data_IF_782172695731
#
_entry.id   IF_782172695731
#
_cell.length_a   1.000
_cell.length_b   1.000
_cell.length_c   1.000
_cell.angle_alpha   90.00
_cell.angle_beta   90.00
_cell.angle_gamma   90.00
#
_symmetry.space_group_name_H-M   'P 1'
#
loop_
_entity.id
_entity.type
_entity.pdbx_description
1 polymer ?
#
# COMPACT_ATOMS: atom_id res chain seq x y z
N UNK A 1 68.30 25.64 -40.97
CA UNK A 1 66.76 25.82 -40.53
C UNK A 1 65.79 24.92 -40.92
N UNK A 2 65.91 24.34 -42.19
CA UNK A 2 64.55 23.73 -42.54
C UNK A 2 64.46 22.29 -42.09
N UNK A 3 65.66 21.57 -41.79
CA UNK A 3 65.21 20.33 -40.81
C UNK A 3 64.77 20.07 -39.38
N UNK A 4 65.10 21.44 -39.01
CA UNK A 4 64.32 21.49 -37.85
C UNK A 4 62.58 21.74 -37.86
N UNK A 5 62.41 22.40 -38.61
CA UNK A 5 60.82 22.64 -39.44
C UNK A 5 60.17 21.70 -39.94
N UNK A 6 61.11 20.41 -40.32
CA UNK A 6 60.49 19.04 -40.89
C UNK A 6 60.49 18.15 -39.66
N UNK A 7 60.68 18.05 -38.67
CA UNK A 7 61.13 17.59 -37.58
C UNK A 7 59.66 18.07 -36.48
N UNK A 8 59.57 19.61 -36.29
CA UNK A 8 58.66 19.74 -35.58
C UNK A 8 57.06 19.64 -36.28
N UNK A 9 57.35 19.94 -37.59
CA UNK A 9 55.91 19.29 -38.37
C UNK A 9 55.26 18.17 -38.31
N UNK A 10 56.58 16.91 -37.86
CA UNK A 10 55.93 15.54 -37.88
C UNK A 10 55.37 15.39 -36.41
N UNK A 11 56.42 15.80 -35.77
CA UNK A 11 56.19 15.52 -34.06
C UNK A 11 54.82 16.34 -33.98
N UNK A 12 54.26 17.29 -33.89
CA UNK A 12 52.59 17.85 -34.43
C UNK A 12 52.10 16.70 -35.21
N UNK A 13 51.88 16.45 -36.15
CA UNK A 13 51.53 15.46 -36.91
C UNK A 13 51.21 14.05 -36.07
N UNK A 14 52.04 13.51 -35.46
CA UNK A 14 52.12 12.05 -34.45
C UNK A 14 51.43 12.60 -33.38
N UNK A 15 51.43 13.90 -32.45
CA UNK A 15 50.83 14.25 -31.61
C UNK A 15 49.30 14.19 -31.87
N UNK A 16 48.85 15.09 -32.82
CA UNK A 16 47.21 14.90 -32.76
C UNK A 16 46.89 13.64 -33.73
N UNK A 17 47.57 13.10 -34.56
CA UNK A 17 47.23 11.44 -34.81
C UNK A 17 46.80 11.17 -33.17
N UNK A 18 47.70 10.83 -32.38
CA UNK A 18 47.69 10.13 -31.34
C UNK A 18 46.16 10.83 -30.04
N UNK A 19 45.98 12.01 -30.30
CA UNK A 19 45.27 12.70 -29.69
C UNK A 19 43.66 12.26 -30.11
N UNK A 20 43.77 11.97 -31.61
CA UNK A 20 42.16 11.42 -32.63
C UNK A 20 42.35 10.30 -32.00
N UNK A 21 43.16 9.55 -31.98
CA UNK A 21 42.88 8.47 -31.45
C UNK A 21 42.25 7.86 -30.16
N UNK A 22 42.86 8.84 -29.14
CA UNK A 22 42.57 8.63 -27.92
C UNK A 22 41.17 9.24 -28.01
N UNK A 23 40.66 10.35 -28.13
CA UNK A 23 39.51 10.92 -28.35
C UNK A 23 38.66 9.54 -29.22
N UNK A 24 38.82 9.11 -30.53
CA UNK A 24 38.00 7.83 -30.92
C UNK A 24 38.02 6.91 -29.93
N UNK A 25 38.89 6.76 -29.06
CA UNK A 25 38.72 5.41 -28.57
C UNK A 25 37.82 5.83 -26.89
N UNK A 26 37.71 7.18 -26.80
CA UNK A 26 36.94 7.50 -25.54
C UNK A 26 35.37 7.63 -25.93
N UNK A 27 35.34 7.91 -27.39
CA UNK A 27 34.24 7.79 -27.85
C UNK A 27 33.30 6.83 -28.29
N UNK A 28 34.56 6.01 -28.31
CA UNK A 28 33.42 4.57 -28.63
C UNK A 28 33.41 4.29 -27.22
N UNK A 29 34.02 4.18 -26.38
CA UNK A 29 33.90 3.49 -25.01
C UNK A 29 32.54 4.08 -24.64
N UNK A 30 32.42 5.26 -24.43
CA UNK A 30 31.13 6.19 -24.13
C UNK A 30 30.39 5.85 -24.75
N UNK A 31 30.02 5.74 -26.08
CA UNK A 31 29.32 4.69 -27.12
C UNK A 31 28.58 3.65 -26.74
N UNK A 32 29.21 2.78 -26.85
CA UNK A 32 29.11 1.30 -26.17
C UNK A 32 28.62 1.18 -24.74
N UNK A 33 29.20 2.08 -23.74
CA UNK A 33 28.84 2.46 -22.70
C UNK A 33 27.27 2.84 -22.53
N UNK A 34 26.47 4.23 -22.87
CA UNK A 34 25.29 4.42 -23.39
C UNK A 34 24.43 2.92 -23.91
N UNK A 35 24.80 2.42 -25.11
CA UNK A 35 24.28 1.14 -25.60
C UNK A 35 23.75 0.25 -24.75
N UNK A 36 24.98 0.28 -23.90
CA UNK A 36 24.51 -1.46 -23.02
C UNK A 36 23.85 -1.15 -21.83
N UNK A 37 24.24 0.90 -21.36
CA UNK A 37 22.76 1.18 -20.48
C UNK A 37 21.77 1.41 -21.35
N UNK A 38 21.35 1.76 -22.48
CA UNK A 38 20.50 2.06 -22.89
C UNK A 38 19.72 0.34 -23.29
N UNK A 39 20.45 -0.87 -23.97
CA UNK A 39 20.04 -1.91 -23.61
C UNK A 39 19.51 -2.99 -22.03
N UNK A 40 20.12 -2.89 -21.39
CA UNK A 40 19.81 -3.10 -19.92
C UNK A 40 18.65 -2.57 -19.44
N UNK A 41 18.11 -0.85 -19.85
CA UNK A 41 17.36 -0.21 -19.55
C UNK A 41 16.19 -0.54 -20.34
N UNK A 42 16.46 -0.90 -21.53
CA UNK A 42 15.21 -1.48 -22.35
C UNK A 42 14.66 -2.82 -22.16
N UNK A 43 15.59 -3.73 -21.63
CA UNK A 43 15.26 -4.98 -21.22
C UNK A 43 14.84 -4.74 -20.14
N UNK A 44 15.05 -3.97 -19.25
CA UNK A 44 14.11 -3.81 -17.97
C UNK A 44 13.04 -3.11 -17.88
N UNK A 45 12.58 -2.31 -19.00
CA UNK A 45 11.67 -1.65 -19.32
C UNK A 45 10.38 -2.66 -20.40
N UNK A 46 11.00 -3.20 -20.97
CA UNK A 46 10.40 -4.38 -22.38
C UNK A 46 9.83 -5.70 -22.20
N UNK A 47 10.18 -6.17 -21.00
CA UNK A 47 9.62 -7.27 -20.55
C UNK A 47 8.38 -7.32 -19.40
N UNK A 48 7.14 -8.34 -20.20
CA UNK A 48 6.19 -8.53 -19.37
C UNK A 48 6.88 -9.61 -18.49
N UNK A 49 6.75 -9.10 -17.43
CA UNK A 49 7.53 -9.89 -16.11
C UNK A 49 6.67 -11.06 -15.79
N UNK A 50 6.41 -12.10 -16.30
CA UNK A 50 5.86 -13.41 -16.48
C UNK A 50 6.68 -14.41 -15.39
N UNK A 51 6.05 -14.18 -14.09
CA UNK A 51 6.43 -15.06 -13.64
C UNK A 51 6.43 -16.71 -14.28
N UNK A 52 7.17 -17.64 -14.33
CA UNK A 52 6.65 -19.18 -15.64
C UNK A 52 5.80 -19.63 -14.08
N UNK A 53 4.76 -20.18 -14.94
CA UNK A 53 3.58 -21.14 -14.72
C UNK A 53 2.70 -20.56 -13.23
N UNK A 54 2.44 -19.21 -13.36
CA UNK A 54 1.78 -18.45 -12.32
C UNK A 54 0.98 -17.17 -13.13
N UNK A 55 -0.35 -17.24 -12.65
CA UNK A 55 -1.19 -16.11 -13.05
C UNK A 55 -0.72 -14.89 -12.05
N UNK A 56 1.04 -14.82 -11.42
CA UNK A 56 1.07 -13.56 -11.04
C UNK A 56 1.43 -12.51 -12.17
N UNK A 57 1.03 -11.48 -11.94
CA UNK A 57 1.89 -9.99 -12.84
C UNK A 57 2.22 -9.12 -11.82
N UNK A 58 3.22 -8.58 -12.42
CA UNK A 58 4.12 -7.36 -11.98
C UNK A 58 3.11 -6.26 -12.40
N UNK A 59 2.43 -5.50 -11.55
CA UNK A 59 1.55 -4.65 -11.90
C UNK A 59 2.06 -2.95 -12.24
N UNK A 60 3.35 -2.89 -11.29
CA UNK A 60 3.90 -1.68 -11.23
C UNK A 60 4.89 -1.12 -12.66
N UNK A 61 5.94 -2.67 -13.02
CA UNK A 61 6.61 -2.47 -13.99
C UNK A 61 7.26 -1.17 -14.21
N UNK A 62 7.51 -0.82 -13.11
CA UNK A 62 8.93 0.80 -13.21
C UNK A 62 9.74 0.58 -12.66
N UNK A 63 10.74 1.55 -13.22
CA UNK A 63 11.77 1.47 -11.78
C UNK A 63 11.24 2.39 -10.57
N UNK A 64 12.27 1.98 -9.24
CA UNK A 64 11.99 2.73 -8.48
C UNK A 64 11.39 2.02 -7.28
N UNK A 65 10.92 2.40 -6.44
CA UNK A 65 10.50 1.50 -4.98
C UNK A 65 9.10 1.86 -4.76
N UNK A 66 8.03 0.88 -4.95
CA UNK A 66 6.56 0.87 -4.63
C UNK A 66 6.11 0.40 -3.62
N UNK A 67 5.76 0.92 -2.74
CA UNK A 67 4.85 0.84 -1.47
C UNK A 67 3.76 1.21 -0.78
N UNK A 68 2.86 0.48 0.36
CA UNK A 68 1.88 0.80 0.37
C UNK A 68 1.13 0.68 -0.62
N UNK A 69 0.50 -0.58 -1.08
CA UNK A 69 -0.46 -1.16 -1.92
C UNK A 69 -1.79 -1.12 -1.65
N UNK A 70 -2.38 -0.48 -2.45
CA UNK A 70 -4.04 -0.45 -2.52
C UNK A 70 -4.68 -1.22 -3.77
N UNK A 71 -6.05 -2.07 -3.46
CA UNK A 71 -6.94 -2.02 -4.67
C UNK A 71 -8.45 -1.97 -4.48
N UNK A 72 -9.05 -2.07 -5.36
CA UNK A 72 -10.67 -2.02 -5.31
C UNK A 72 -11.25 -2.55 -7.08
N UNK A 73 -12.50 -3.39 -6.46
CA UNK A 73 -12.95 -3.60 -7.81
C UNK A 73 -14.31 -2.81 -7.95
N UNK A 74 -14.54 -2.39 -9.28
CA UNK A 74 -15.83 -2.00 -9.50
C UNK A 74 -16.67 -2.87 -9.37
N UNK A 75 -17.74 -2.76 -7.97
CA UNK A 75 -18.87 -3.65 -8.21
C UNK A 75 -19.92 -3.86 -9.01
N UNK A 76 -20.28 -3.51 -10.20
CA UNK A 76 -20.91 -3.16 -11.17
C UNK A 76 -20.47 -4.03 -12.15
N UNK A 77 -18.94 -4.03 -12.18
CA UNK A 77 -18.34 -4.63 -13.33
C UNK A 77 -17.18 -5.32 -13.10
N UNK A 78 -17.07 -6.60 -12.40
CA UNK A 78 -16.18 -7.44 -11.55
C UNK A 78 -14.77 -7.51 -12.71
N UNK A 79 -14.50 -7.19 -13.22
CA UNK A 79 -13.40 -7.53 -14.34
C UNK A 79 -12.67 -5.88 -14.08
N UNK A 80 -13.31 -4.87 -13.84
CA UNK A 80 -12.53 -3.34 -13.42
C UNK A 80 -11.97 -3.46 -11.99
N UNK A 81 -10.64 -3.35 -12.57
CA UNK A 81 -9.96 -3.07 -11.27
C UNK A 81 -9.22 -1.52 -11.11
N UNK A 82 -9.28 -0.65 -9.66
CA UNK A 82 -8.22 0.38 -9.53
C UNK A 82 -7.61 -0.17 -8.12
N UNK A 83 -6.42 -0.04 -8.47
CA UNK A 83 -4.90 0.03 -7.48
C UNK A 83 -4.10 1.42 -7.42
N UNK A 84 -3.74 1.49 -6.58
CA UNK A 84 -2.96 2.57 -5.85
C UNK A 84 -1.49 2.01 -5.48
N UNK A 85 -0.01 2.46 -5.38
CA UNK A 85 0.94 2.78 -4.58
C UNK A 85 1.89 3.41 -4.19
N UNK A 86 2.43 4.02 -3.54
CA UNK A 86 3.66 5.39 -3.33
C UNK A 86 4.71 4.61 -4.45
N UNK A 87 5.00 5.85 -4.69
CA UNK A 87 5.78 5.60 -5.32
C UNK A 87 7.58 6.70 -5.47
N UNK A 88 8.52 6.04 -5.43
CA UNK A 88 10.34 6.99 -4.65
C UNK A 88 10.44 8.04 -5.63
N UNK A 89 10.25 7.42 -6.67
CA UNK A 89 10.89 8.74 -7.66
C UNK A 89 10.19 9.84 -8.42
N UNK A 90 8.82 9.48 -7.94
CA UNK A 90 8.35 10.51 -8.52
C UNK A 90 7.11 11.61 -7.05
N UNK A 91 7.44 12.47 -7.52
CA UNK A 91 6.20 13.30 -6.82
C UNK A 91 4.82 13.03 -6.54
N UNK A 92 4.49 11.98 -6.99
CA UNK A 92 2.92 11.90 -7.44
C UNK A 92 3.13 9.97 -6.47
N UNK A 93 1.46 9.65 -6.14
CA UNK A 93 1.38 8.21 -6.13
C UNK A 93 1.23 7.83 -7.49
N UNK A 94 1.22 6.63 -7.27
CA UNK A 94 0.73 5.87 -8.89
C UNK A 94 0.04 5.22 -9.15
N UNK A 95 -1.18 5.33 -9.97
CA UNK A 95 -2.52 3.84 -10.39
C UNK A 95 -2.49 3.45 -11.09
N UNK A 96 -3.16 2.51 -10.77
CA UNK A 96 -2.93 1.22 -11.73
C UNK A 96 -4.55 0.73 -11.81
N UNK A 97 -5.10 0.80 -13.30
CA UNK A 97 -6.15 -0.06 -13.66
C UNK A 97 -6.00 -1.36 -14.48
N UNK A 98 -6.99 -2.19 -14.40
CA UNK A 98 -7.15 -3.00 -15.35
C UNK A 98 -8.91 -3.28 -15.81
N UNK A 99 -9.06 -4.04 -16.46
CA UNK A 99 -10.36 -3.89 -17.52
C UNK A 99 -11.17 -5.14 -17.53
N UNK A 100 -9.82 -6.33 -17.53
CA UNK A 100 -10.01 -7.74 -17.82
C UNK A 100 -9.97 -8.58 -16.81
N UNK A 101 -10.05 -8.15 -15.34
CA UNK A 101 -9.79 -8.58 -14.38
C UNK A 101 -8.23 -9.20 -13.87
N UNK A 102 -7.83 -8.29 -13.58
CA UNK A 102 -6.06 -8.09 -13.44
C UNK A 102 -5.38 -9.06 -14.09
N UNK A 103 -5.48 -9.81 -15.63
CA UNK A 103 -5.06 -10.06 -16.38
C UNK A 103 -3.90 -9.05 -17.00
N UNK A 104 -4.00 -7.90 -17.23
CA UNK A 104 -2.98 -6.80 -17.21
C UNK A 104 -3.43 -5.77 -16.71
N UNK A 105 -2.61 -4.56 -17.02
CA UNK A 105 -2.34 -3.57 -16.34
C UNK A 105 -2.20 -2.43 -16.43
N UNK A 106 -3.15 -1.35 -16.76
CA UNK A 106 -1.97 -0.03 -17.09
C UNK A 106 -1.66 0.69 -16.24
N UNK A 107 -0.74 1.48 -15.94
CA UNK A 107 0.03 2.38 -15.31
C UNK A 107 -0.20 3.48 -15.43
N UNK A 108 -0.55 4.84 -14.90
CA UNK A 108 -0.32 6.17 -14.64
C UNK A 108 0.01 6.89 -13.52
N UNK A 109 0.25 8.49 -13.90
CA UNK A 109 0.24 9.11 -12.76
C UNK A 109 -0.77 9.31 -11.63
N UNK A 110 -0.79 9.43 -10.89
CA UNK A 110 -2.44 9.63 -10.11
C UNK A 110 -2.55 11.18 -9.81
N UNK A 111 -3.10 11.41 -9.22
CA UNK A 111 -3.93 13.13 -9.05
C UNK A 111 -3.03 13.92 -9.03
N UNK A 112 -2.63 15.05 -10.75
CA UNK A 112 -1.48 15.91 -9.68
C UNK A 112 -1.67 16.44 -8.41
N UNK A 113 -0.52 17.07 -7.87
CA UNK A 113 -0.86 18.02 -6.89
C UNK A 113 -0.26 19.15 -7.32
N UNK A 114 -0.41 20.29 -6.40
CA UNK A 114 -0.22 21.75 -6.91
C UNK A 114 1.16 21.51 -7.48
N UNK A 115 2.00 22.88 -7.97
CA UNK A 115 3.36 22.72 -8.09
C UNK A 115 3.85 23.24 -6.69
N UNK A 116 5.38 22.24 -6.30
CA UNK A 116 5.57 22.23 -5.32
C UNK A 116 5.09 21.45 -4.12
N UNK A 117 4.38 21.30 -4.45
CA UNK A 117 3.41 19.74 -3.05
C UNK A 117 3.89 18.25 -3.90
N UNK A 118 4.54 17.73 -3.29
CA UNK A 118 4.50 15.89 -2.74
C UNK A 118 3.37 15.34 -2.12
N UNK A 119 3.49 13.88 -3.28
CA UNK A 119 2.88 13.03 -2.21
C UNK A 119 3.21 12.51 -1.10
N UNK A 120 2.99 12.04 0.43
CA UNK A 120 3.47 11.91 1.24
C UNK A 120 3.33 10.18 1.09
N UNK A 121 2.30 9.66 0.71
CA UNK A 121 1.93 8.09 0.66
C UNK A 121 0.74 7.55 1.00
N UNK A 122 0.57 6.91 1.69
CA UNK A 122 -0.26 6.04 2.07
C UNK A 122 -1.78 5.91 1.10
N UNK A 123 -1.49 5.72 0.31
CA UNK A 123 -3.19 5.49 -1.09
C UNK A 123 -4.16 4.68 -0.47
N UNK A 124 -4.98 4.95 -0.64
CA UNK A 124 -6.28 4.45 0.00
C UNK A 124 -6.84 4.31 -1.10
N UNK A 125 -7.49 3.38 -1.76
CA UNK A 125 -8.44 3.44 -2.78
C UNK A 125 -10.16 3.20 -3.07
N UNK A 126 -11.15 3.40 -3.84
CA UNK A 126 -12.39 2.65 -3.88
C UNK A 126 -13.05 2.95 -5.08
N UNK A 127 -14.08 2.13 -5.32
CA UNK A 127 -14.56 2.28 -7.01
C UNK A 127 -16.30 2.16 -6.05
N UNK A 128 -17.12 3.07 -6.81
CA UNK A 128 -18.52 3.61 -6.46
C UNK A 128 -19.35 2.49 -7.34
N UNK A 129 -20.55 2.45 -6.70
CA UNK A 129 -21.38 1.51 -7.75
C UNK A 129 -21.68 2.15 -9.50
N UNK A 130 -21.51 3.36 -9.15
CA UNK A 130 -21.57 4.36 -10.61
C UNK A 130 -20.17 4.46 -11.91
N UNK A 131 -18.90 3.14 -10.97
CA UNK A 131 -18.01 3.68 -11.35
C UNK A 131 -16.92 4.84 -11.45
N UNK A 132 -17.11 5.66 -10.48
CA UNK A 132 -16.88 6.30 -9.77
C UNK A 132 -15.53 5.98 -8.74
N UNK A 133 -14.28 6.34 -9.19
CA UNK A 133 -12.59 5.80 -8.91
C UNK A 133 -12.47 6.88 -7.75
N UNK A 134 -11.93 6.48 -6.57
CA UNK A 134 -11.42 7.58 -5.39
C UNK A 134 -10.14 7.08 -5.13
N UNK A 135 -9.07 7.58 -4.87
CA UNK A 135 -8.29 7.55 -4.48
C UNK A 135 -7.83 8.96 -3.47
N UNK A 136 -7.49 8.23 -1.91
CA UNK A 136 -7.00 9.04 -0.87
C UNK A 136 -5.76 8.90 -0.57
N UNK A 137 -4.77 10.33 -0.56
CA UNK A 137 -3.66 9.85 0.26
C UNK A 137 -2.81 10.82 0.81
N UNK A 138 -1.98 11.24 1.95
CA UNK A 138 -1.62 12.36 2.40
C UNK A 138 0.02 12.85 1.30
N UNK A 139 -0.92 14.18 1.10
CA UNK A 139 0.06 15.73 0.59
C UNK A 139 1.21 16.02 1.53
N UNK A 140 2.37 16.46 1.35
CA UNK A 140 3.21 17.32 1.83
C UNK A 140 3.36 18.56 1.13
N UNK A 141 3.15 19.64 1.60
CA UNK A 141 3.41 21.07 0.99
C UNK A 141 4.63 21.80 0.49
N UNK A 142 5.75 20.82 0.59
CA UNK A 142 7.39 21.29 0.12
C UNK A 142 7.57 19.88 0.00
N UNK A 143 8.31 19.91 -1.11
CA UNK A 143 9.35 18.28 -1.60
C UNK A 143 10.43 18.08 -1.50
N UNK A 144 11.13 19.35 -1.02
CA UNK A 144 12.23 19.61 -0.29
C UNK A 144 12.12 18.78 1.07
N UNK A 145 13.45 18.15 1.62
CA UNK A 145 13.63 18.05 2.66
C UNK A 145 13.41 19.45 3.37
N UNK A 146 12.93 19.12 4.70
CA UNK A 146 12.84 20.47 5.68
C UNK A 146 11.82 20.25 6.57
N UNK A 147 11.31 21.18 7.65
CA UNK A 147 11.15 21.15 9.24
C UNK A 147 9.58 21.45 8.66
N UNK A 148 9.49 21.89 7.76
CA UNK A 148 7.70 22.30 7.44
C UNK A 148 7.04 20.96 6.83
N UNK A 149 6.83 19.76 8.01
CA UNK A 149 5.68 18.52 7.32
C UNK A 149 4.37 18.99 7.90
N UNK A 150 3.81 19.65 7.29
CA UNK A 150 2.43 19.86 7.38
C UNK A 150 1.74 19.00 6.80
N UNK A 151 1.30 17.64 6.52
CA UNK A 151 0.75 16.58 5.32
C UNK A 151 -0.60 17.14 5.03
N UNK A 152 -1.32 17.20 3.80
CA UNK A 152 -2.79 17.13 4.23
C UNK A 152 -3.87 16.42 3.76
N UNK A 153 -4.50 15.98 3.70
CA UNK A 153 -5.42 14.66 3.79
C UNK A 153 -5.75 14.73 2.33
N UNK A 154 -5.61 14.49 0.92
CA UNK A 154 -6.23 14.87 -0.39
C UNK A 154 -7.18 13.39 -0.77
N UNK A 155 -7.93 13.75 -1.57
CA UNK A 155 -8.62 12.81 -2.18
C UNK A 155 -8.31 13.27 -3.25
N UNK A 156 -8.43 12.17 -4.81
CA UNK A 156 -8.50 12.32 -5.92
C UNK A 156 -9.86 11.82 -6.59
N UNK A 157 -10.74 12.26 -7.34
CA UNK A 157 -11.86 11.20 -7.63
C UNK A 157 -11.73 11.70 -9.08
N UNK A 158 -12.38 10.34 -9.94
CA UNK A 158 -12.59 10.41 -11.38
C UNK A 158 -13.60 9.77 -11.77
N UNK A 159 -14.15 9.38 -13.02
CA UNK A 159 -14.74 8.76 -13.38
C UNK A 159 -14.65 7.87 -14.56
N UNK A 160 -13.96 6.72 -14.01
CA UNK A 160 -13.96 5.40 -15.14
C UNK A 160 -11.74 5.20 -14.78
N UNK A 161 -11.33 4.68 -15.52
CA UNK A 161 -9.92 5.20 -15.73
C UNK A 161 -9.47 5.99 -16.37
N UNK A 162 -10.14 6.47 -17.54
CA UNK A 162 -9.92 7.57 -18.51
C UNK A 162 -10.33 9.23 -18.12
N UNK A 163 -11.05 8.84 -16.97
CA UNK A 163 -11.61 9.99 -16.34
C UNK A 163 -11.16 10.98 -15.96
N UNK A 164 -10.59 12.70 -16.12
CA UNK A 164 -10.31 13.63 -15.66
C UNK A 164 -10.06 13.74 -14.05
N UNK A 165 -9.03 13.83 -13.03
CA UNK A 165 -8.90 13.77 -11.75
C UNK A 165 -9.52 15.06 -11.23
N UNK A 166 -10.74 15.16 -10.31
CA UNK A 166 -11.25 16.06 -9.49
C UNK A 166 -10.27 15.87 -8.19
N UNK A 167 -9.19 16.93 -7.42
CA UNK A 167 -8.25 16.64 -6.32
C UNK A 167 -9.54 17.90 -5.75
N UNK A 168 -9.37 17.01 -4.31
CA UNK A 168 -9.93 18.09 -2.68
C UNK A 168 -8.33 18.02 -2.11
N UNK A 169 -8.34 18.87 -1.36
CA UNK A 169 -7.99 19.02 0.11
C UNK A 169 -8.90 19.01 0.89
N UNK A 170 -8.88 17.61 1.96
CA UNK A 170 -9.82 17.25 2.39
C UNK A 170 -10.09 17.56 3.57
N UNK A 171 -9.12 17.51 4.61
CA UNK A 171 -8.18 18.40 5.90
C UNK A 171 -6.83 18.80 5.93
N UNK A 172 -6.85 19.85 6.82
CA UNK A 172 -5.28 20.05 6.88
C UNK A 172 -5.23 19.86 8.53
N UNK A 173 -4.25 19.81 9.21
CA UNK A 173 -3.72 19.48 10.71
C UNK A 173 -3.96 20.58 11.03
N UNK A 174 -4.53 21.03 12.13
CA UNK A 174 -5.27 22.38 12.96
C UNK A 174 -4.53 22.64 13.99
N UNK A 175 -2.70 21.39 14.54
CA UNK A 175 -2.24 22.25 14.91
C UNK A 175 -0.60 22.56 14.56
N UNK A 176 -0.08 22.90 15.02
CA UNK A 176 1.75 23.15 14.71
C UNK A 176 2.29 21.90 14.88
N UNK A 177 2.82 21.07 14.02
CA UNK A 177 3.40 20.20 14.20
C UNK A 177 2.59 19.01 13.98
N UNK A 178 1.20 19.18 14.23
CA UNK A 178 0.34 17.86 13.54
C UNK A 178 0.34 17.51 12.23
N UNK A 179 -0.32 16.55 11.99
CA UNK A 179 -0.53 15.99 10.84
C UNK A 179 -1.70 14.80 10.84
N UNK A 180 -1.61 14.62 9.15
CA UNK A 180 -2.74 13.52 9.34
C UNK A 180 -2.44 12.39 8.57
N UNK A 181 -2.49 11.05 8.59
CA UNK A 181 -2.08 9.97 8.04
C UNK A 181 -2.64 8.79 7.83
N UNK A 182 -2.63 7.42 7.22
CA UNK A 182 -3.14 6.66 6.57
C UNK A 182 -4.05 6.93 6.58
N UNK A 183 -4.72 7.60 5.29
CA UNK A 183 -6.12 7.39 5.29
C UNK A 183 -6.89 6.17 4.72
N UNK A 184 -8.03 5.70 5.11
CA UNK A 184 -8.84 4.65 4.36
C UNK A 184 -9.94 4.99 4.12
N UNK A 185 -9.92 4.43 3.00
CA UNK A 185 -11.73 5.55 1.99
C UNK A 185 -12.37 4.01 1.26
N UNK A 186 -13.62 4.34 1.50
CA UNK A 186 -14.97 3.07 1.26
C UNK A 186 -16.07 4.11 0.61
N UNK A 187 -16.65 3.61 -0.26
CA UNK A 187 -17.86 4.07 -0.75
C UNK A 187 -19.31 3.30 -0.88
N UNK A 188 -20.51 3.71 0.07
CA UNK A 188 -21.77 2.77 0.17
C UNK A 188 -22.13 2.71 -1.15
N UNK A 189 -23.24 1.77 -1.26
CA UNK A 189 -24.19 1.38 -2.42
C UNK A 189 -24.87 2.72 -2.43
N UNK A 190 -25.15 3.62 -2.12
CA UNK A 190 -26.12 4.63 -2.55
C UNK A 190 -24.52 6.06 -3.23
N UNK A 191 -23.80 5.44 -3.58
CA UNK A 191 -22.69 6.38 -4.01
C UNK A 191 -21.57 7.43 -3.04
N UNK A 192 -22.15 7.49 -1.86
CA UNK A 192 -21.60 8.31 -0.59
C UNK A 192 -20.26 7.79 -0.43
N UNK A 193 -19.12 8.58 -0.71
CA UNK A 193 -17.52 8.48 -0.34
C UNK A 193 -17.56 8.90 1.09
N UNK A 194 -17.07 7.92 1.70
CA UNK A 194 -16.21 7.84 3.27
C UNK A 194 -15.14 7.71 3.42
N UNK A 195 -13.91 9.04 3.66
CA UNK A 195 -12.63 8.60 4.48
C UNK A 195 -12.46 9.02 6.11
N UNK A 196 -11.85 7.84 6.29
CA UNK A 196 -11.31 7.73 7.80
C UNK A 196 -9.43 8.14 7.58
N UNK A 197 -9.06 8.71 8.62
CA UNK A 197 -7.69 8.90 8.83
C UNK A 197 -7.22 9.24 10.46
N UNK A 198 -6.00 9.24 10.40
CA UNK A 198 -5.84 9.00 12.12
C UNK A 198 -5.02 10.59 11.93
N UNK A 199 -5.17 11.35 13.10
CA UNK A 199 -5.03 12.66 13.13
C UNK A 199 -4.15 13.03 14.24
N UNK A 200 -2.66 13.31 13.97
CA UNK A 200 -1.85 13.52 14.98
C UNK A 200 -2.10 15.06 15.59
N UNK A 201 -2.09 15.12 16.83
CA UNK A 201 -1.88 16.68 17.58
C UNK A 201 -1.19 16.56 18.36
N UNK A 202 0.30 17.11 18.00
CA UNK A 202 1.14 17.12 18.42
C UNK A 202 2.08 15.39 18.91
N UNK A 203 2.79 15.70 19.67
CA UNK A 203 3.76 14.61 19.92
C UNK A 203 2.95 13.17 20.93
N UNK A 204 1.90 13.86 21.33
CA UNK A 204 1.10 12.68 22.27
C UNK A 204 -0.34 12.30 22.13
N UNK A 205 -1.10 12.99 21.18
CA UNK A 205 -2.06 12.65 21.26
C UNK A 205 -2.45 12.41 19.60
N UNK A 206 -3.13 11.39 19.49
CA UNK A 206 -3.34 10.51 18.28
C UNK A 206 -5.30 10.22 18.33
N UNK A 207 -5.42 10.41 17.16
CA UNK A 207 -7.39 10.38 17.17
C UNK A 207 -7.87 10.37 15.83
N UNK A 208 -9.01 9.22 15.77
CA UNK A 208 -9.92 8.46 14.25
C UNK A 208 -10.89 9.83 13.92
N UNK A 209 -10.20 10.45 12.80
CA UNK A 209 -11.41 11.70 12.24
C UNK A 209 -11.69 10.88 10.89
N UNK A 210 -12.98 11.18 10.43
CA UNK A 210 -13.88 11.27 9.62
C UNK A 210 -14.02 12.03 8.58
N UNK A 211 -14.60 11.87 7.25
CA UNK A 211 -15.08 13.02 6.16
C UNK A 211 -16.02 12.13 5.48
N UNK A 212 -17.30 12.79 4.94
CA UNK A 212 -17.84 12.07 3.62
C UNK A 212 -18.34 13.39 2.51
N UNK A 213 -18.41 12.43 1.17
CA UNK A 213 -18.75 13.43 0.14
C UNK A 213 -20.55 12.67 -0.59
N UNK A 214 -21.34 13.47 -0.55
CA UNK A 214 -22.39 12.82 -1.48
C UNK A 214 -22.63 13.03 -2.68
N UNK A 215 -21.35 14.27 -3.31
CA UNK A 215 -21.45 14.65 -3.89
C UNK A 215 -20.14 13.83 -5.36
N UNK A 216 -19.92 12.70 -5.24
CA UNK A 216 -18.94 12.25 -5.79
C UNK A 216 -17.16 12.87 -6.01
N UNK A 217 -17.23 13.27 -4.68
CA UNK A 217 -15.65 14.11 -4.51
C UNK A 217 -15.56 15.31 -4.72
N UNK A 218 -16.64 15.80 -5.12
CA UNK A 218 -16.56 17.27 -5.41
C UNK A 218 -16.59 18.48 -4.19
N UNK A 219 -16.91 17.87 -3.01
CA UNK A 219 -17.22 18.49 -1.67
C UNK A 219 -17.23 17.59 -0.63
N UNK A 220 -16.32 17.72 0.48
CA UNK A 220 -16.31 16.70 1.64
C UNK A 220 -16.92 17.71 3.25
N UNK A 221 -17.32 16.90 3.68
CA UNK A 221 -18.08 17.51 5.27
C UNK A 221 -17.01 17.89 6.11
N UNK A 222 -16.69 18.90 6.88
CA UNK A 222 -15.72 18.74 8.01
C UNK A 222 -15.51 17.66 8.83
N UNK A 223 -14.10 17.36 8.94
CA UNK A 223 -13.41 16.75 9.68
C UNK A 223 -14.66 15.97 10.71
N UNK A 224 -15.09 14.69 11.59
CA UNK A 224 -15.71 14.56 12.43
C UNK A 224 -14.88 13.34 13.33
N UNK A 225 -14.69 13.83 14.67
CA UNK A 225 -13.91 12.80 15.41
C UNK A 225 -14.55 11.89 15.84
N UNK A 226 -13.85 10.40 15.73
CA UNK A 226 -15.43 9.57 15.73
C UNK A 226 -15.27 8.96 17.35
N UNK A 227 -14.22 9.63 18.25
CA UNK A 227 -14.54 9.34 19.58
C UNK A 227 -13.49 10.23 20.70
N UNK A 228 -13.63 10.73 21.60
CA UNK A 228 -12.84 11.32 22.00
C UNK A 228 -12.37 10.57 23.29
N UNK A 229 -13.15 8.77 23.31
CA UNK A 229 -12.45 8.00 24.47
C UNK A 229 -11.37 6.95 23.89
N UNK A 230 -10.97 7.62 22.64
CA UNK A 230 -10.25 6.61 21.87
C UNK A 230 -9.09 7.68 22.15
N UNK A 231 -7.97 6.51 22.96
CA UNK A 231 -6.36 7.48 23.27
C UNK A 231 -5.42 6.79 22.78
N UNK A 232 -4.82 7.28 21.58
CA UNK A 232 -3.61 7.12 20.58
C UNK A 232 -3.95 6.15 19.62
N UNK A 233 -5.09 6.58 18.92
CA UNK A 233 -5.94 5.81 18.23
C UNK A 233 -5.15 5.96 16.80
N UNK A 234 -5.07 4.93 15.46
CA UNK A 234 -4.46 4.85 14.48
C UNK A 234 -4.83 3.40 13.60
N UNK A 235 -4.39 3.38 12.48
CA UNK A 235 -4.29 2.45 11.57
C UNK A 235 -5.64 2.00 11.26
N UNK A 236 -6.60 2.86 11.02
CA UNK A 236 -8.35 2.86 10.90
C UNK A 236 -8.20 2.26 9.40
N UNK A 237 -9.15 1.50 9.39
CA UNK A 237 -9.71 0.90 8.20
C UNK A 237 -11.27 0.88 8.25
N UNK A 238 -11.89 1.21 6.93
CA UNK A 238 -13.07 2.01 7.10
C UNK A 238 -14.03 1.34 5.75
N UNK A 239 -15.29 0.29 6.21
CA UNK A 239 -16.07 0.02 5.26
C UNK A 239 -17.58 0.56 5.02
N UNK A 240 -17.84 1.13 4.23
CA UNK A 240 -19.46 1.58 3.99
C UNK A 240 -20.42 0.26 3.31
N UNK A 241 -21.64 0.75 5.01
CA UNK A 241 -22.51 -0.44 4.52
C UNK A 241 -23.64 0.36 3.47
N UNK A 242 -25.15 -0.48 3.85
CA UNK A 242 -25.80 0.38 3.34
C UNK A 242 -26.76 1.72 3.68
N UNK A 243 -27.75 2.80 3.89
CA UNK A 243 -27.62 3.86 3.77
C UNK A 243 -27.28 4.08 5.26
N UNK A 244 -26.33 5.14 4.77
CA UNK A 244 -25.31 5.73 5.83
C UNK A 244 -24.53 5.18 6.77
N UNK A 245 -24.61 3.69 6.68
CA UNK A 245 -24.20 2.98 7.94
C UNK A 245 -22.34 2.84 7.33
N UNK A 246 -21.59 3.20 8.53
CA UNK A 246 -20.37 3.18 8.04
C UNK A 246 -19.46 2.29 9.28
N UNK A 247 -18.85 1.75 9.42
CA UNK A 247 -17.51 0.99 10.26
C UNK A 247 -16.86 1.18 9.69
N UNK A 248 -15.88 1.40 11.08
CA UNK A 248 -14.70 1.30 11.44
C UNK A 248 -13.68 0.86 12.08
N UNK A 249 -12.51 0.07 11.96
CA UNK A 249 -11.81 -0.70 12.91
C UNK A 249 -10.47 0.13 13.05
N UNK A 250 -9.81 0.16 13.98
CA UNK A 250 -8.52 0.59 14.33
C UNK A 250 -8.21 0.13 15.86
N UNK A 251 -6.94 0.63 15.90
CA UNK A 251 -5.96 0.82 17.19
C UNK A 251 -6.11 1.69 18.29
N UNK A 252 -6.26 1.75 19.18
CA UNK A 252 -5.57 2.49 20.16
C UNK A 252 -4.75 1.98 21.05
N UNK A 253 -4.89 2.53 22.26
CA UNK A 253 -3.34 1.95 23.45
C UNK A 253 -4.32 0.92 24.38
N UNK A 254 -5.69 0.52 24.21
CA UNK A 254 -6.60 -0.40 24.56
C UNK A 254 -6.21 -1.86 23.74
N UNK A 255 -6.40 -1.78 22.45
CA UNK A 255 -6.20 -2.61 21.85
C UNK A 255 -6.98 -2.39 20.61
N UNK A 256 -7.85 -3.49 19.53
CA UNK A 256 -8.13 -3.48 18.89
C UNK A 256 -9.78 -2.59 18.87
N UNK A 257 -10.33 -1.82 18.46
CA UNK A 257 -11.48 -1.39 18.40
C UNK A 257 -12.33 -0.99 16.91
N UNK A 258 -14.07 -1.37 17.66
CA UNK A 258 -14.17 -1.21 16.10
C UNK A 258 -15.57 0.16 16.60
N UNK A 259 -15.98 0.70 15.23
CA UNK A 259 -17.17 1.89 15.49
C UNK A 259 -17.79 1.80 14.63
N UNK A 260 -19.20 1.99 14.50
CA UNK A 260 -20.29 2.12 13.86
C UNK A 260 -21.16 3.32 13.92
N UNK A 261 -21.50 3.88 12.59
CA UNK A 261 -22.21 5.14 12.59
C UNK A 261 -23.86 4.57 11.88
N UNK A 262 -24.56 5.19 12.19
CA UNK A 262 -25.73 5.15 10.77
C UNK A 262 -26.33 6.12 10.65
N UNK A 263 -25.84 7.20 10.24
CA UNK A 263 -26.11 8.37 9.98
C UNK A 263 -25.46 9.72 9.07
N UNK A 264 -24.40 8.76 8.70
CA UNK A 264 -23.45 8.77 7.25
C UNK A 264 -22.19 9.72 7.70
N UNK A 265 -21.68 8.91 9.12
CA UNK A 265 -20.65 9.67 9.38
C UNK A 265 -20.63 10.67 10.39
N UNK A 266 -21.82 11.28 10.84
CA UNK A 266 -21.83 12.44 11.61
C UNK A 266 -21.82 12.64 12.85
N UNK A 267 -22.11 10.82 13.53
CA UNK A 267 -21.63 10.09 14.91
C UNK A 267 -21.28 8.76 14.75
N UNK A 268 -20.68 8.49 16.00
CA UNK A 268 -20.20 7.07 15.94
C UNK A 268 -20.43 6.45 17.16
N UNK A 269 -20.85 5.37 17.37
CA UNK A 269 -20.66 4.60 18.42
C UNK A 269 -19.39 3.72 18.76
N UNK A 270 -18.68 3.58 19.35
CA UNK A 270 -17.31 2.55 19.67
C UNK A 270 -17.46 1.77 20.76
N UNK A 271 -16.59 0.80 20.16
CA UNK A 271 -16.51 -0.50 21.75
C UNK A 271 -15.21 -0.65 21.33
N UNK A 272 -14.08 -1.20 22.34
CA UNK A 272 -13.12 -2.07 22.04
C UNK A 272 -13.52 -3.45 21.88
N UNK A 273 -12.56 -4.22 20.52
CA UNK A 273 -13.47 -5.52 20.41
C UNK A 273 -12.97 -6.28 21.68
N UNK A 274 -13.64 -7.62 21.77
CA UNK A 274 -12.99 -8.81 22.96
C UNK A 274 -12.11 -9.38 22.37
N UNK A 275 -11.19 -9.42 21.53
CA UNK A 275 -9.67 -9.71 20.85
C UNK A 275 -8.67 -8.68 21.62
N UNK A 276 -7.97 -9.16 23.01
CA UNK A 276 -6.95 -8.27 23.74
C UNK A 276 -5.92 -9.09 22.59
N UNK A 277 -5.18 -7.47 22.13
CA UNK A 277 -3.70 -7.71 21.61
C UNK A 277 -3.26 -7.87 22.76
N UNK A 278 -2.20 -8.70 22.72
CA UNK A 278 -1.29 -9.36 23.48
C UNK A 278 -0.40 -7.71 23.77
N UNK A 279 -0.84 -7.39 24.98
CA UNK A 279 0.24 -6.16 25.06
C UNK A 279 -0.10 -4.80 24.36
N UNK A 280 0.44 -3.91 25.14
CA UNK A 280 -0.01 -2.29 24.65
C UNK A 280 1.37 -1.72 23.44
N UNK A 281 1.34 -2.93 22.57
CA UNK A 281 2.16 -2.64 22.06
C UNK A 281 1.84 -2.10 20.36
N UNK A 282 0.61 -1.53 20.61
CA UNK A 282 0.21 -1.18 19.42
C UNK A 282 0.63 0.13 19.03
N UNK A 283 0.71 1.09 19.96
CA UNK A 283 1.45 2.47 20.35
C UNK A 283 2.96 2.71 20.12
N UNK A 284 3.76 1.26 20.40
CA UNK A 284 5.05 1.64 20.43
C UNK A 284 5.95 1.38 18.89
N UNK A 285 4.76 0.84 17.96
CA UNK A 285 5.19 0.80 16.78
C UNK A 285 5.96 1.83 15.49
N UNK A 286 5.29 2.66 16.15
CA UNK A 286 4.82 4.61 15.14
C UNK A 286 6.53 4.47 15.41
N UNK A 287 7.40 4.73 16.00
CA UNK A 287 8.68 5.55 16.13
C UNK A 287 10.19 4.48 16.52
N UNK A 288 10.22 3.55 17.59
CA UNK A 288 11.33 2.98 18.12
C UNK A 288 10.22 1.49 18.54
N UNK A 289 10.13 1.05 17.94
CA UNK A 289 9.42 -0.30 18.33
C UNK A 289 10.23 -1.63 18.50
N UNK A 290 10.63 -2.39 19.62
CA UNK A 290 10.88 -3.49 19.78
C UNK A 290 10.97 -4.62 18.92
N UNK A 291 10.03 -4.62 17.46
CA UNK A 291 9.24 -5.70 17.32
C UNK A 291 9.32 -5.64 15.58
N UNK A 292 10.84 -5.78 15.61
CA UNK A 292 11.51 -5.87 14.01
C UNK A 292 11.59 -7.59 13.47
N UNK A 293 10.82 -8.31 12.89
CA UNK A 293 10.37 -9.59 12.33
C UNK A 293 12.09 -9.79 12.00
N UNK A 294 12.33 -10.54 11.44
CA UNK A 294 13.67 -11.37 10.83
C UNK A 294 13.28 -10.55 9.26
N UNK A 295 12.14 -10.71 8.81
CA UNK A 295 12.10 -10.38 7.37
C UNK A 295 12.16 -8.60 7.42
N UNK A 296 11.48 -7.99 8.07
CA UNK A 296 11.52 -6.21 8.23
C UNK A 296 12.27 -5.74 9.25
N UNK A 297 13.76 -5.19 8.46
CA UNK A 297 14.79 -4.29 9.35
C UNK A 297 14.26 -3.23 9.78
N UNK A 298 13.65 -2.36 9.23
CA UNK A 298 13.12 -0.97 9.42
C UNK A 298 11.67 -0.66 9.97
N UNK A 299 10.93 -1.15 9.46
CA UNK A 299 9.34 -0.99 9.85
C UNK A 299 9.18 -2.51 10.72
N UNK A 300 8.62 -2.21 11.75
CA UNK A 300 7.46 -2.41 12.68
C UNK A 300 6.16 -3.12 11.89
N UNK A 301 5.87 -4.64 12.61
CA UNK A 301 4.44 -4.34 11.91
C UNK A 301 3.30 -4.64 13.12
N UNK A 302 2.38 -3.61 12.56
CA UNK A 302 1.66 -3.48 13.50
C UNK A 302 0.27 -4.29 13.64
N UNK A 303 -0.87 -4.15 14.22
CA UNK A 303 -2.13 -4.98 13.98
C UNK A 303 -3.18 -5.02 12.45
N UNK A 304 -2.58 -4.02 12.16
CA UNK A 304 -2.83 -3.06 10.64
C UNK A 304 -4.29 -4.06 10.57
N UNK A 305 -5.54 -3.38 10.91
CA UNK A 305 -6.90 -4.13 10.67
C UNK A 305 -7.80 -3.57 9.62
N UNK A 306 -7.90 -5.28 8.78
CA UNK A 306 -8.86 -4.92 7.83
C UNK A 306 -9.94 -4.83 7.65
N UNK A 307 -11.35 -4.10 7.91
CA UNK A 307 -12.71 -4.08 8.14
C UNK A 307 -13.31 -4.73 6.74
N UNK A 308 -14.22 -5.57 6.77
CA UNK A 308 -15.12 -6.09 5.72
C UNK A 308 -16.23 -6.59 6.32
N UNK A 309 -17.63 -6.34 5.10
CA UNK A 309 -18.75 -6.51 5.34
C UNK A 309 -19.13 -7.46 4.20
N UNK A 310 -20.13 -8.29 5.04
CA UNK A 310 -20.88 -9.55 4.38
C UNK A 310 -21.89 -10.34 5.30
N UNK A 311 -23.21 -10.83 4.50
CA UNK A 311 -23.96 -12.08 5.40
C UNK A 311 -24.20 -11.48 6.60
N UNK A 312 -24.39 -10.03 6.31
CA UNK A 312 -25.20 -9.48 7.81
C UNK A 312 -24.14 -9.58 8.65
N UNK A 313 -23.04 -9.51 8.50
CA UNK A 313 -21.73 -9.75 9.58
C UNK A 313 -20.90 -8.19 8.97
N UNK A 314 -20.29 -8.02 10.13
CA UNK A 314 -18.92 -6.96 9.99
C UNK A 314 -17.89 -8.12 10.94
N UNK A 315 -16.47 -8.29 9.83
CA UNK A 315 -15.51 -8.79 9.65
C UNK A 315 -14.48 -7.57 9.90
N UNK A 316 -13.53 -8.11 10.88
CA UNK A 316 -12.29 -7.86 11.23
C UNK A 316 -10.95 -8.23 10.98
N UNK A 317 -9.75 -8.55 9.93
CA UNK A 317 -9.14 -8.93 9.99
C UNK A 317 -7.59 -8.58 10.61
N UNK A 318 -6.82 -8.91 11.54
CA UNK A 318 -5.66 -8.35 12.02
C UNK A 318 -4.36 -8.96 12.56
N UNK A 319 -3.02 -8.36 12.86
CA UNK A 319 -2.03 -8.75 13.30
C UNK A 319 -2.10 -9.24 14.81
N UNK A 320 -1.98 -10.31 15.18
CA UNK A 320 -1.74 -10.87 16.67
C UNK A 320 -0.20 -11.89 17.02
N UNK A 321 0.59 -10.47 18.20
CA UNK A 321 1.87 -10.97 18.71
C UNK A 321 1.50 -12.13 19.40
N UNK A 322 2.37 -13.38 19.13
CA UNK A 322 2.75 -14.49 19.65
C UNK A 322 3.68 -14.74 20.86
N UNK A 323 3.34 -15.21 21.80
CA UNK A 323 4.36 -14.84 23.16
C UNK A 323 5.52 -15.50 23.21
N UNK A 324 6.43 -16.02 21.57
CA UNK A 324 7.27 -16.48 21.44
C UNK A 324 8.02 -15.58 20.55
N UNK A 325 7.53 -14.09 20.27
CA UNK A 325 7.82 -12.97 19.64
C UNK A 325 8.03 -13.42 18.06
N UNK A 326 6.56 -13.64 17.67
CA UNK A 326 6.06 -14.44 16.23
C UNK A 326 4.86 -13.41 15.90
N UNK A 327 4.75 -13.19 14.81
CA UNK A 327 2.86 -12.76 14.07
C UNK A 327 2.02 -13.82 13.83
N UNK A 328 0.94 -13.90 14.55
CA UNK A 328 -0.11 -14.49 13.52
C UNK A 328 -1.40 -13.85 12.99
N UNK A 329 -2.04 -13.99 12.16
CA UNK A 329 -3.49 -13.62 12.00
C UNK A 329 -4.20 -13.81 12.24
N UNK A 330 -5.31 -12.81 13.01
CA UNK A 330 -6.79 -13.47 13.68
C UNK A 330 -7.27 -12.39 12.85
N UNK A 331 -8.77 -12.92 13.20
CA UNK A 331 -10.07 -12.43 12.65
C UNK A 331 -10.92 -12.46 14.02
N UNK A 332 -11.42 -11.42 14.27
CA UNK A 332 -13.28 -10.96 15.14
C UNK A 332 -14.13 -10.59 14.01
N UNK A 333 -15.71 -11.67 14.63
CA UNK A 333 -16.70 -11.19 13.90
C UNK A 333 -18.02 -10.11 14.73
N UNK A 334 -18.16 -9.62 14.13
CA UNK A 334 -19.61 -8.79 15.12
C UNK A 334 -20.61 -8.99 14.16
N UNK A 335 -21.64 -8.89 14.97
CA UNK A 335 -23.58 -8.62 13.88
C UNK A 335 -23.30 -7.13 13.28
N UNK A 336 -24.15 -6.55 12.84
CA UNK A 336 -24.22 -5.35 12.43
C UNK A 336 -24.48 -4.24 13.47
N UNK A 337 -24.97 -4.61 14.57
CA UNK A 337 -25.23 -3.58 16.13
C UNK A 337 -23.84 -3.68 16.60
N UNK A 338 -22.04 -4.36 16.35
CA UNK A 338 -21.11 -4.70 16.46
C UNK A 338 -21.27 -5.44 18.02
N UNK A 339 -22.34 -6.57 18.38
CA UNK A 339 -21.78 -7.28 19.00
C UNK A 339 -21.17 -8.27 18.57
N UNK A 340 -20.24 -8.47 19.90
CA UNK A 340 -19.00 -9.72 19.12
C UNK A 340 -19.73 -11.00 18.95
N UNK A 341 -19.56 -11.46 17.87
CA UNK A 341 -20.26 -13.24 18.12
C UNK A 341 -18.56 -13.82 17.93
N UNK A 342 -17.64 -13.69 17.39
CA UNK A 342 -16.47 -14.90 18.14
C UNK A 342 -15.36 -14.03 17.43
N UNK A 343 -14.27 -14.55 17.82
CA UNK A 343 -12.57 -14.64 17.34
C UNK A 343 -11.68 -15.34 16.71
N UNK A 344 -10.81 -15.48 16.08
CA UNK A 344 -9.80 -16.88 16.38
C UNK A 344 -8.73 -16.65 15.01
N UNK A 345 -8.05 -17.56 15.12
CA UNK A 345 -6.69 -17.28 14.33
C UNK A 345 -7.45 -17.51 12.64
N UNK A 346 -6.74 -16.79 11.53
CA UNK A 346 -7.21 -17.47 10.26
C UNK A 346 -6.03 -18.59 9.92
N UNK A 347 -7.01 -19.97 9.78
CA UNK A 347 -5.81 -20.75 9.12
C UNK A 347 -5.69 -21.40 11.00
N UNK A 348 -4.15 -22.14 10.45
CA UNK A 348 -4.01 -22.53 11.40
C UNK A 348 -2.28 -21.63 12.19
N UNK A 349 -2.11 -21.62 13.11
CA UNK A 349 -1.27 -21.59 14.24
C UNK A 349 -0.20 -21.64 13.97
N UNK A 350 0.80 -21.10 13.37
CA UNK A 350 2.43 -21.61 13.03
C UNK A 350 3.64 -21.45 13.97
N UNK A 351 3.73 -22.40 14.64
CA UNK A 351 4.85 -22.66 15.49
C UNK A 351 6.04 -22.18 14.55
N UNK A 352 7.28 -20.96 15.05
CA UNK A 352 8.13 -20.76 14.46
C UNK A 352 8.29 -20.26 12.65
N UNK A 353 6.62 -19.55 12.71
CA UNK A 353 6.41 -18.59 11.44
C UNK A 353 6.26 -17.30 11.99
N UNK A 354 5.95 -16.67 10.97
CA UNK A 354 5.31 -15.42 10.73
C UNK A 354 4.33 -15.24 9.94
N UNK A 355 2.77 -14.86 10.30
CA UNK A 355 2.23 -14.42 9.55
C UNK A 355 1.56 -12.85 10.08
N UNK A 356 1.70 -11.97 8.87
CA UNK A 356 1.65 -10.87 8.98
C UNK A 356 0.82 -9.39 8.06
N UNK A 357 0.65 -8.72 8.41
CA UNK A 357 0.00 -7.78 7.29
C UNK A 357 -1.08 -7.93 6.00
N UNK A 358 -2.34 -8.89 7.14
CA UNK A 358 -3.38 -9.15 7.07
C UNK A 358 -4.45 -8.20 6.16
N UNK A 359 -4.73 -8.45 5.06
CA UNK A 359 -5.65 -7.60 4.24
C UNK A 359 -7.17 -8.50 3.90
N UNK A 360 -8.25 -7.99 4.10
CA UNK A 360 -9.37 -8.69 3.70
C UNK A 360 -10.82 -8.20 3.09
N UNK A 361 -11.29 -9.00 1.85
CA UNK A 361 -12.38 -8.40 1.60
C UNK A 361 -13.48 -9.94 1.45
N UNK A 362 -14.68 -9.20 1.30
CA UNK A 362 -15.70 -10.28 0.91
C UNK A 362 -16.52 -10.00 -0.83
N UNK A 363 -16.07 -10.81 -0.73
CA UNK A 363 -16.98 -10.94 -2.22
C UNK A 363 -18.52 -11.14 -1.92
N UNK A 364 -19.35 -9.90 -2.11
CA UNK A 364 -20.64 -10.07 -2.06
C UNK A 364 -21.78 -10.52 -2.62
N UNK A 365 -21.33 -10.87 -3.92
CA UNK A 365 -22.10 -11.97 -4.55
C UNK A 365 -22.35 -13.39 -4.02
N UNK A 366 -20.94 -13.65 -3.91
CA UNK A 366 -20.61 -15.11 -3.48
C UNK A 366 -21.26 -15.52 -1.87
N UNK A 367 -20.90 -14.29 -1.18
CA UNK A 367 -20.59 -14.00 -0.09
C UNK A 367 -19.31 -14.78 1.18
N UNK A 368 -18.09 -14.81 -0.10
CA UNK A 368 -17.15 -15.67 0.52
C UNK A 368 -16.01 -14.69 1.16
N UNK A 369 -15.61 -14.57 2.20
CA UNK A 369 -14.45 -13.31 2.71
C UNK A 369 -13.50 -14.13 2.15
N UNK A 370 -12.36 -13.54 1.62
CA UNK A 370 -10.83 -13.84 1.06
C UNK A 370 -10.46 -12.98 2.59
N UNK A 371 -9.32 -13.44 2.76
CA UNK A 371 -7.97 -13.41 3.60
C UNK A 371 -7.01 -13.70 3.03
N UNK A 372 -5.55 -12.43 2.77
CA UNK A 372 -5.03 -12.49 2.12
C UNK A 372 -3.60 -12.08 2.95
N UNK A 373 -2.05 -12.19 2.91
CA UNK A 373 -1.15 -12.27 4.23
C UNK A 373 0.37 -12.54 3.80
N UNK A 374 1.21 -12.00 4.25
CA UNK A 374 2.68 -12.79 4.32
C UNK A 374 2.74 -13.85 4.87
N UNK A 375 3.35 -14.98 4.86
CA UNK A 375 3.52 -16.37 5.77
C UNK A 375 5.10 -16.94 5.21
N UNK A 376 5.90 -17.11 6.19
CA UNK A 376 7.12 -17.46 6.91
C UNK A 376 7.69 -19.05 6.60
N UNK A 377 6.03 -19.52 6.84
CA UNK A 377 6.17 -21.17 6.89
C UNK A 377 6.74 -21.58 5.73
N UNK A 378 8.19 -22.33 6.11
CA UNK A 378 8.80 -23.23 5.09
C UNK A 378 10.28 -22.60 5.47
N UNK A 379 10.52 -21.02 5.90
CA UNK A 379 12.00 -20.79 5.71
C UNK A 379 12.12 -20.03 7.84
N UNK A 380 13.05 -21.61 7.86
CA UNK A 380 13.71 -21.40 9.23
C UNK A 380 14.40 -20.06 9.63
N UNK A 381 14.76 -19.37 9.30
CA UNK A 381 15.19 -18.34 9.47
C UNK A 381 14.47 -16.89 9.51
N UNK A 382 12.59 -17.24 8.96
CA UNK A 382 12.03 -16.30 8.67
C UNK A 382 12.05 -14.96 7.96
N UNK A 383 12.76 -14.93 6.80
CA UNK A 383 13.39 -14.06 6.17
C UNK A 383 12.72 -14.19 4.44
N UNK A 384 12.06 -14.82 4.34
CA UNK A 384 11.55 -15.28 3.16
C UNK A 384 10.03 -15.21 3.17
N UNK A 385 9.36 -14.75 3.47
CA UNK A 385 7.84 -14.52 3.13
C UNK A 385 7.37 -15.00 1.85
N UNK A 386 6.33 -16.44 1.76
CA UNK A 386 5.28 -16.21 0.60
C UNK A 386 4.17 -15.03 1.10
N UNK A 387 3.27 -14.72 -0.02
CA UNK A 387 2.13 -14.23 -0.35
C UNK A 387 0.86 -15.10 -0.27
N UNK A 388 0.25 -15.53 0.92
CA UNK A 388 -0.53 -16.58 0.84
C UNK A 388 -2.12 -16.61 0.66
N UNK A 389 -3.14 -16.90 0.67
CA UNK A 389 -4.47 -16.44 0.48
C UNK A 389 -5.14 -17.35 0.93
N UNK A 390 -6.33 -17.18 1.63
CA UNK A 390 -7.60 -18.31 2.02
C UNK A 390 -8.72 -17.87 2.24
N UNK A 391 -9.88 -18.63 1.99
CA UNK A 391 -10.98 -18.24 1.82
C UNK A 391 -12.00 -18.82 3.15
N UNK A 392 -13.32 -18.34 3.43
CA UNK A 392 -13.78 -18.54 4.07
C UNK A 392 -15.20 -18.15 3.68
N UNK A 393 -16.57 -19.08 3.70
CA UNK A 393 -17.93 -18.69 4.04
C UNK A 393 -18.18 -18.39 5.41
N UNK A 394 -17.54 -18.71 6.41
CA UNK A 394 -18.29 -18.54 7.95
C UNK A 394 -17.24 -17.32 8.47
N UNK A 395 -15.94 -17.56 7.98
CA UNK A 395 -14.95 -16.70 8.91
C UNK A 395 -14.16 -17.72 9.76
N UNK A 396 -14.96 -18.79 10.48
CA UNK A 396 -14.95 -20.16 11.38
C UNK A 396 -13.46 -21.21 10.70
N UNK A 397 -14.12 -21.59 9.25
CA UNK A 397 -13.31 -23.05 8.58
C UNK A 397 -12.77 -22.37 7.51
N UNK A 398 -11.80 -21.98 7.46
CA UNK A 398 -11.01 -21.24 6.25
C UNK A 398 -10.37 -22.69 5.73
N UNK A 399 -10.67 -22.70 4.11
CA UNK A 399 -9.66 -23.37 3.14
C UNK A 399 -8.04 -23.25 3.44
N UNK A 400 -7.65 -24.71 2.88
CA UNK A 400 -5.89 -24.21 2.28
C UNK A 400 -5.59 -23.33 2.01
N UNK A 401 -4.38 -22.79 2.94
CA UNK A 401 -4.12 -21.43 1.64
C UNK A 401 -3.35 -21.45 0.69
N UNK A 402 -3.63 -21.20 -0.19
CA UNK A 402 -3.17 -20.93 -1.57
C UNK A 402 -1.54 -19.72 -1.80
N UNK A 403 -0.90 -20.48 -2.25
CA UNK A 403 0.49 -19.39 -2.22
C UNK A 403 -0.23 -18.65 -4.10
N UNK A 404 -0.13 -17.23 -3.57
CA UNK A 404 -0.68 -16.68 -4.79
C UNK A 404 0.40 -16.42 -5.33
N UNK A 405 2.24 -16.18 -4.66
CA UNK A 405 3.14 -16.26 -5.59
C UNK A 405 4.18 -16.99 -4.75
N UNK A 406 5.23 -16.81 -5.77
CA UNK A 406 6.87 -17.74 -4.97
C UNK A 406 7.22 -16.78 -3.91
N UNK A 407 8.53 -17.43 -3.39
CA UNK A 407 8.76 -16.76 -2.05
C UNK A 407 9.50 -15.38 -2.70
N UNK A 408 9.47 -14.15 -2.05
CA UNK A 408 10.42 -13.12 -2.11
C UNK A 408 11.64 -13.40 -1.65
N UNK A 409 12.60 -13.14 -2.49
CA UNK A 409 14.30 -12.72 -2.15
C UNK A 409 14.20 -11.37 -1.09
N UNK A 410 15.64 -12.19 -0.28
CA UNK A 410 16.13 -11.04 0.43
C UNK A 410 15.86 -9.73 0.85
N UNK A 411 14.95 -9.29 1.76
CA UNK A 411 14.57 -8.16 2.01
C UNK A 411 15.99 -7.29 2.45
N UNK A 412 17.21 -7.90 2.71
CA UNK A 412 18.27 -6.84 3.59
C UNK A 412 18.93 -6.07 2.28
N UNK A 413 18.74 -6.67 0.90
CA UNK A 413 19.46 -5.53 -0.06
C UNK A 413 18.78 -4.38 -0.09
N UNK A 414 17.62 -3.88 0.47
CA UNK A 414 17.01 -3.00 0.06
C UNK A 414 17.66 -1.94 0.76
N UNK A 415 18.04 -1.84 2.45
CA UNK A 415 18.37 -0.88 3.47
C UNK A 415 19.57 0.14 2.31
N UNK A 416 20.19 0.01 1.78
CA UNK A 416 21.35 0.91 1.00
C UNK A 416 20.48 1.71 0.03
N UNK A 417 19.80 1.18 -0.53
CA UNK A 417 18.77 2.07 -1.69
C UNK A 417 18.20 2.62 -1.09
N UNK A 418 17.30 2.60 -0.01
CA UNK A 418 16.57 3.27 0.68
C UNK A 418 17.31 4.71 1.14
N UNK A 419 18.87 4.93 1.52
CA UNK A 419 19.72 5.65 1.68
C UNK A 419 19.66 6.43 0.59
N UNK A 420 19.59 6.01 -0.79
CA UNK A 420 20.13 6.74 -1.78
C UNK A 420 18.93 7.46 -2.33
N UNK A 421 17.71 7.18 -2.06
CA UNK A 421 16.49 7.64 -2.43
C UNK A 421 15.52 8.25 -1.24
N UNK A 422 16.18 8.22 0.00
CA UNK A 422 15.62 9.05 0.85
C UNK A 422 14.48 8.71 1.56
N UNK A 423 14.16 7.58 1.14
CA UNK A 423 12.97 6.79 1.48
C UNK A 423 13.53 6.48 2.65
N UNK A 424 13.13 6.90 4.08
CA UNK A 424 13.10 5.81 5.44
C UNK A 424 12.28 4.31 5.55
N UNK A 425 11.38 3.95 4.71
CA UNK A 425 10.44 3.40 4.91
C UNK A 425 10.49 2.27 4.04
N UNK A 426 11.21 2.52 2.95
CA UNK A 426 12.01 1.21 2.21
C UNK A 426 13.04 0.08 3.12
N UNK A 427 12.90 -0.96 3.19
CA UNK A 427 13.66 -2.39 4.12
C UNK A 427 12.65 -3.40 4.16
N UNK A 428 12.27 -4.58 3.55
CA UNK A 428 11.07 -4.86 4.11
C UNK A 428 9.94 -5.38 3.04
N UNK A 429 8.91 -5.64 3.30
CA UNK A 429 7.66 -6.38 2.44
C UNK A 429 6.96 -4.49 1.93
N UNK A 430 7.11 -3.42 2.12
CA UNK A 430 6.61 -2.54 1.47
C UNK A 430 5.41 -1.73 2.36
N UNK A 431 5.18 -2.08 3.50
CA UNK A 431 4.35 -1.46 4.32
C UNK A 431 3.02 -2.47 4.54
N UNK A 432 1.88 -2.29 3.25
CA UNK A 432 0.92 -3.46 3.68
C UNK A 432 0.42 -4.10 2.31
N UNK A 433 -0.41 -4.99 2.34
CA UNK A 433 -1.13 -5.62 0.98
C UNK A 433 -2.20 -5.01 1.00
N UNK A 434 -3.00 -5.73 -0.27
CA UNK A 434 -4.30 -5.54 -0.43
C UNK A 434 -5.14 -6.67 -0.83
N UNK A 435 -6.49 -6.77 -0.76
CA UNK A 435 -7.24 -7.67 -1.53
C UNK A 435 -8.48 -7.28 -2.05
N UNK A 436 -9.04 -7.20 -3.48
CA UNK A 436 -10.44 -6.68 -3.64
C UNK A 436 -10.42 -7.89 -3.79
N UNK A 437 -12.38 -8.13 -3.85
CA UNK A 437 -13.02 -9.79 -4.32
C UNK A 437 -14.34 -9.55 -4.75
N UNK A 438 -14.95 -9.89 -5.69
CA UNK A 438 -15.89 -9.65 -6.47
C UNK A 438 -16.42 -10.71 -7.47
N UNK A 439 -17.83 -11.49 -8.09
CA UNK A 439 -17.87 -12.42 -9.23
C UNK A 439 -17.02 -13.46 -8.65
N UNK A 440 -17.02 -14.05 -7.72
CA UNK A 440 -16.31 -15.45 -7.56
C UNK A 440 -14.74 -15.44 -7.53
N UNK A 441 -14.07 -13.77 -7.61
CA UNK A 441 -12.50 -13.84 -7.66
C UNK A 441 -11.90 -13.12 -6.92
N UNK A 442 -11.18 -13.56 -6.51
CA UNK A 442 -10.56 -12.40 -5.70
C UNK A 442 -9.16 -12.02 -6.22
N UNK A 443 -8.53 -10.73 -5.90
CA UNK A 443 -7.34 -9.88 -6.75
C UNK A 443 -6.59 -9.62 -5.41
N UNK A 444 -5.68 -10.50 -5.39
CA UNK A 444 -5.17 -10.00 -4.44
C UNK A 444 -3.35 -8.99 -4.87
N UNK A 445 -3.29 -8.02 -4.28
CA UNK A 445 -2.16 -7.18 -4.66
C UNK A 445 -0.74 -6.89 -3.14
N UNK A 446 0.32 -7.54 -3.61
CA UNK A 446 1.54 -7.34 -2.16
C UNK A 446 2.42 -6.43 -3.22
N UNK A 447 3.48 -5.91 -2.14
CA UNK A 447 4.84 -5.84 -2.67
C UNK A 447 5.56 -6.82 -2.65
N UNK A 448 6.24 -7.21 -3.39
CA UNK A 448 7.12 -8.17 -3.97
C UNK A 448 8.77 -7.24 -3.81
N UNK A 449 9.61 -8.70 -2.92
CA UNK A 449 10.88 -7.68 -2.74
C UNK A 449 12.02 -8.72 -4.16
N UNK A 450 11.27 -9.99 -4.88
CA UNK A 450 12.08 -10.47 -5.57
C UNK A 450 13.16 -9.65 -6.46
N UNK A 451 14.40 -9.57 -6.67
CA UNK A 451 15.06 -8.53 -7.63
C UNK A 451 14.61 -9.21 -8.95
N UNK A 452 13.90 -7.97 -9.59
CA UNK A 452 13.56 -7.86 -11.23
C UNK A 452 14.12 -7.30 -11.42
N UNK A 453 15.13 -7.85 -12.12
CA UNK A 453 16.06 -6.81 -13.05
C UNK A 453 16.29 -5.50 -12.41
N UNK A 454 17.15 -5.46 -10.87
CA UNK A 454 17.41 -4.66 -10.34
C UNK A 454 16.38 -3.74 -9.69
N UNK A 455 15.21 -3.99 -9.66
CA UNK A 455 13.82 -3.18 -8.69
C UNK A 455 13.93 -4.35 -7.91
N UNK A 456 13.39 -3.77 -6.07
CA UNK A 456 13.95 -4.58 -5.40
C UNK A 456 12.52 -4.65 -4.51
N UNK A 457 11.41 -3.71 -4.49
CA UNK A 457 10.19 -3.36 -4.06
C UNK A 457 9.03 -2.90 -5.57
N UNK A 458 8.05 -3.94 -6.02
CA UNK A 458 7.29 -3.85 -6.68
C UNK A 458 6.05 -4.19 -6.07
N UNK A 459 4.61 -3.73 -6.74
CA UNK A 459 3.26 -3.99 -7.00
C UNK A 459 3.36 -5.44 -7.76
N UNK A 460 2.97 -6.55 -6.86
CA UNK A 460 2.52 -7.81 -7.62
C UNK A 460 1.15 -7.91 -7.58
N UNK A 461 1.08 -8.97 -8.44
CA UNK A 461 -0.90 -8.78 -8.36
C UNK A 461 -1.10 -10.38 -8.82
N UNK A 462 -1.98 -11.27 -8.63
CA UNK A 462 -2.34 -12.57 -8.75
C UNK A 462 -4.13 -13.11 -8.55
N UNK A 463 -4.79 -13.61 -9.79
CA UNK A 463 -6.28 -13.75 -9.42
C UNK A 463 -6.63 -15.22 -9.02
N UNK A 464 -7.01 -15.17 -7.98
CA UNK A 464 -7.91 -16.27 -7.20
C UNK A 464 -9.26 -16.34 -7.16
N UNK A 465 -9.83 -18.25 -7.48
CA UNK A 465 -11.45 -18.53 -7.52
C UNK A 465 -11.52 -19.45 -6.76
#
# INVERSE_FOLDING_TARGET
>A
MATAEAHARRFRRRARRKLLLEAVVVLGATAVGVVIVYFVYRHQIGSPWKVAGTSVQNVSQEVGIQTEVAVAVDPSHPKVLFAASNESLEPEIRVYSSTNGGRTWTRAAGPALDPNTCSWGDPSVAVGPDGQQYVAFTEKSICAPGPDLTPYLVVGSRTGPQGHWTVRRVARPVVKFGFDDKPAISVGRDGRAYVAWSRLLGRAYQTTVVSSSADRGRTWSKPQVVSRRLVQSQLVSIAAGARDQVYLAGVDAHGLWVGRSTDGGRSFSVRTAAAPLPGSQAATCIVFGKFVLPQQAVRCLGPDPTISLGRGRVFVTYGVNGADLTQDVGIAAFDQSLRPLWHGPIGSVKKKADQFWPASSVDVSTGKLWACYYDTTGDSARKHAWFVCTSSRTGRRWAKPVRAAAPSQNPFVLWEDARIYGYGDSGGYGGYAAVAAAGGVAHPLWIDTRDVGGNQEEVFGSTLR
#
